data_IF_101780906180
#
_entry.id   IF_101780906180
#
_cell.length_a   1.000
_cell.length_b   1.000
_cell.length_c   1.000
_cell.angle_alpha   90.00
_cell.angle_beta   90.00
_cell.angle_gamma   90.00
#
_symmetry.space_group_name_H-M   'P 1'
#
loop_
_entity.id
_entity.type
_entity.pdbx_description
1 polymer ?
#
# COMPACT_ATOMS: atom_id res chain seq x y z
N UNK A 1 -2.19 19.42 -22.34
CA UNK A 1 -2.80 18.13 -21.50
C UNK A 1 -2.23 17.85 -20.64
N UNK A 2 -2.51 18.01 -19.34
CA UNK A 2 -1.56 17.52 -17.84
C UNK A 2 -1.22 15.95 -17.66
N UNK A 3 -0.18 15.75 -17.65
CA UNK A 3 1.12 14.15 -17.98
C UNK A 3 -0.37 13.76 -16.74
N UNK A 4 -0.69 14.39 -15.83
CA UNK A 4 -1.28 13.18 -14.53
C UNK A 4 -2.91 13.16 -15.38
N UNK A 5 -3.76 13.66 -16.34
CA UNK A 5 -4.95 13.33 -16.68
C UNK A 5 -4.41 11.93 -17.73
N UNK A 6 -3.33 11.81 -18.30
CA UNK A 6 -3.02 10.76 -19.05
C UNK A 6 -2.71 9.63 -18.06
N UNK A 7 -2.41 9.83 -16.68
CA UNK A 7 -1.74 8.78 -16.04
C UNK A 7 -2.96 8.32 -15.04
N UNK A 8 -4.38 8.93 -15.16
CA UNK A 8 -5.45 8.81 -14.67
C UNK A 8 -6.33 7.34 -16.05
N UNK A 9 -5.83 8.04 -17.20
CA UNK A 9 -6.93 7.25 -17.92
C UNK A 9 -5.71 5.79 -18.44
N UNK A 10 -4.69 5.81 -17.59
CA UNK A 10 -3.69 4.38 -17.12
C UNK A 10 -3.77 3.71 -16.25
N UNK A 11 -4.74 4.48 -15.22
CA UNK A 11 -4.82 2.98 -14.37
C UNK A 11 -5.73 2.36 -14.02
N UNK A 12 -7.41 3.32 -14.81
CA UNK A 12 -8.21 2.09 -15.74
C UNK A 12 -7.78 1.36 -16.33
N UNK A 13 -6.44 1.51 -17.22
CA UNK A 13 -5.96 0.71 -18.27
C UNK A 13 -4.68 0.08 -16.96
N UNK A 14 -4.15 0.46 -16.08
CA UNK A 14 -2.73 -0.16 -15.65
C UNK A 14 -3.23 -1.32 -15.03
N UNK A 15 -4.65 -1.41 -14.50
CA UNK A 15 -5.53 -3.08 -14.55
C UNK A 15 -4.83 -3.64 -15.69
N UNK A 16 -4.67 -3.00 -17.16
CA UNK A 16 -4.37 -3.54 -17.96
C UNK A 16 -2.91 -3.40 -19.00
N UNK A 17 -1.99 -2.39 -18.64
CA UNK A 17 -0.68 -2.31 -19.02
C UNK A 17 0.25 -3.05 -18.88
N UNK A 18 0.39 -4.01 -19.72
CA UNK A 18 1.75 -4.93 -19.61
C UNK A 18 2.25 -4.41 -20.94
N UNK A 19 2.60 -2.76 -21.07
CA UNK A 19 3.38 -2.70 -22.38
C UNK A 19 3.95 -1.65 -21.42
N UNK A 20 5.25 -1.85 -20.70
CA UNK A 20 6.07 -1.19 -20.39
C UNK A 20 7.38 -1.26 -21.79
N UNK A 21 6.95 0.08 -22.77
CA UNK A 21 8.32 0.67 -23.54
C UNK A 21 9.00 0.72 -22.57
N UNK A 22 10.68 -0.08 -23.18
CA UNK A 22 11.83 0.71 -22.46
C UNK A 22 11.36 2.36 -22.75
N UNK A 23 11.30 2.93 -21.44
CA UNK A 23 11.29 4.18 -21.56
C UNK A 23 12.51 4.58 -20.86
N UNK A 24 13.29 5.19 -21.77
CA UNK A 24 15.41 5.56 -21.61
C UNK A 24 15.46 5.74 -20.46
N UNK A 25 16.59 4.96 -19.62
CA UNK A 25 16.84 5.49 -18.76
C UNK A 25 17.27 6.36 -18.31
N UNK A 26 16.94 7.66 -17.66
CA UNK A 26 17.71 8.64 -16.66
C UNK A 26 17.97 8.30 -15.85
N UNK A 27 19.23 7.40 -15.75
CA UNK A 27 19.61 7.40 -14.55
C UNK A 27 21.41 7.51 -14.32
N UNK A 28 22.11 8.67 -13.56
CA UNK A 28 23.31 7.93 -13.06
C UNK A 28 22.91 6.91 -12.07
N UNK A 29 23.50 5.80 -12.31
CA UNK A 29 23.94 4.50 -11.48
C UNK A 29 22.04 3.67 -11.42
N UNK A 30 22.52 2.59 -12.16
CA UNK A 30 21.89 1.71 -12.74
C UNK A 30 22.05 0.84 -11.53
N UNK A 31 20.44 0.94 -10.61
CA UNK A 31 20.31 -0.19 -10.02
C UNK A 31 20.22 -1.59 -10.42
N UNK A 32 20.98 -2.36 -9.62
CA UNK A 32 20.87 -3.86 -10.09
C UNK A 32 19.93 -4.72 -9.27
N UNK A 33 19.37 -5.65 -10.24
CA UNK A 33 18.90 -6.80 -9.66
C UNK A 33 19.34 -7.48 -8.30
N UNK A 34 20.86 -7.71 -7.78
CA UNK A 34 21.03 -7.90 -7.17
C UNK A 34 21.45 -7.04 -5.19
N UNK A 35 21.48 -5.51 -6.28
CA UNK A 35 21.39 -4.72 -5.35
C UNK A 35 19.75 -4.47 -4.75
N UNK A 36 18.60 -4.61 -5.24
CA UNK A 36 17.64 -4.96 -4.82
C UNK A 36 17.12 -6.08 -3.91
N UNK A 37 18.08 -7.48 -4.63
CA UNK A 37 18.02 -9.00 -3.60
C UNK A 37 18.51 -8.31 -2.32
N UNK A 38 19.48 -7.72 -2.31
CA UNK A 38 20.19 -7.39 -0.63
C UNK A 38 19.30 -6.73 -0.18
N UNK A 39 18.79 -5.22 -0.53
CA UNK A 39 18.12 -4.62 -0.43
C UNK A 39 17.02 -5.31 0.72
N UNK A 40 16.23 -5.90 0.21
CA UNK A 40 14.94 -6.55 0.20
C UNK A 40 15.43 -7.90 1.58
N UNK A 41 16.78 -8.67 1.63
CA UNK A 41 17.11 -8.96 2.55
C UNK A 41 16.88 -8.30 3.85
N UNK A 42 17.32 -6.74 3.93
CA UNK A 42 17.98 -6.08 5.03
C UNK A 42 16.59 -5.39 5.56
N UNK A 43 15.83 -5.50 4.65
CA UNK A 43 14.57 -4.96 4.90
C UNK A 43 14.16 -6.06 5.59
N UNK A 44 14.02 -7.09 5.42
CA UNK A 44 13.19 -8.53 5.84
C UNK A 44 13.81 -8.55 7.46
N UNK A 45 14.81 -8.42 7.38
CA UNK A 45 15.54 -8.77 9.14
C UNK A 45 15.65 -7.02 9.51
N UNK A 46 14.72 -6.03 9.48
CA UNK A 46 14.65 -5.00 10.11
C UNK A 46 12.70 -5.50 10.06
N UNK A 47 12.25 -5.61 9.00
CA UNK A 47 11.00 -6.39 9.73
C UNK A 47 10.73 -7.26 10.62
N UNK A 48 11.38 -8.30 10.84
CA UNK A 48 12.11 -9.20 11.76
C UNK A 48 11.87 -8.49 13.20
N UNK A 49 12.94 -7.40 13.24
CA UNK A 49 12.97 -7.08 14.89
C UNK A 49 11.72 -6.29 14.80
N UNK A 50 10.87 -5.31 14.20
CA UNK A 50 10.19 -4.53 14.35
C UNK A 50 8.71 -5.54 15.18
N UNK A 51 8.51 -6.58 14.16
CA UNK A 51 7.44 -7.45 14.37
C UNK A 51 7.43 -8.16 15.79
N UNK A 52 9.12 -8.30 16.92
CA UNK A 52 9.24 -8.36 17.79
C UNK A 52 8.77 -7.15 18.57
N UNK A 53 9.05 -6.12 18.27
CA UNK A 53 8.69 -5.09 18.90
C UNK A 53 7.22 -5.27 19.57
N UNK A 54 6.40 -4.98 18.45
CA UNK A 54 5.19 -5.11 18.17
C UNK A 54 4.34 -6.04 19.22
N UNK A 55 4.91 -7.23 19.04
CA UNK A 55 4.34 -8.35 19.32
C UNK A 55 4.50 -8.11 20.79
N UNK A 56 5.68 -7.43 21.97
CA UNK A 56 5.75 -6.99 22.75
C UNK A 56 5.10 -6.17 23.77
N UNK A 57 4.87 -4.81 22.34
CA UNK A 57 4.30 -3.57 23.10
C UNK A 57 3.02 -3.19 22.55
N UNK A 58 3.04 -3.49 21.69
CA UNK A 58 1.09 -3.20 21.13
C UNK A 58 0.25 -3.63 22.03
N UNK A 59 -0.14 -4.46 22.84
CA UNK A 59 -0.87 -5.45 23.40
C UNK A 59 -1.95 -4.39 23.46
N UNK A 60 -1.98 -3.07 24.24
CA UNK A 60 -2.58 -2.43 24.67
C UNK A 60 -3.35 -1.24 24.27
N UNK A 61 -3.72 -0.96 23.19
CA UNK A 61 -3.92 0.17 22.12
C UNK A 61 -5.48 -0.07 22.31
N UNK A 62 -6.12 0.96 22.30
CA UNK A 62 -7.62 0.34 21.60
C UNK A 62 -8.16 0.68 20.36
N UNK A 63 -8.74 -0.37 19.36
CA UNK A 63 -8.61 -0.05 18.10
C UNK A 63 -10.11 1.16 17.66
N UNK A 64 -10.89 1.87 18.93
CA UNK A 64 -11.58 2.67 19.09
C UNK A 64 -10.63 3.76 18.44
N UNK A 65 -9.23 4.00 19.01
CA UNK A 65 -8.43 5.25 19.62
C UNK A 65 -8.03 5.43 17.72
N UNK A 66 -7.73 4.68 17.34
CA UNK A 66 -7.00 4.05 16.12
C UNK A 66 -7.83 5.25 14.39
N UNK A 67 -9.01 5.34 14.74
CA UNK A 67 -10.03 6.20 14.15
C UNK A 67 -9.92 7.48 13.95
N UNK A 68 -9.11 8.18 14.74
CA UNK A 68 -9.28 9.31 15.53
C UNK A 68 -7.85 10.01 15.90
N UNK A 69 -7.01 9.02 16.15
CA UNK A 69 -5.53 9.83 17.17
C UNK A 69 -4.30 8.65 16.31
N UNK A 70 -3.90 9.98 15.33
CA UNK A 70 -2.46 9.40 14.55
C UNK A 70 -1.74 8.28 15.81
N UNK A 71 -1.37 9.07 16.78
CA UNK A 71 -0.69 8.16 17.97
C UNK A 71 -0.86 7.03 18.42
N UNK A 72 -2.59 6.26 18.26
CA UNK A 72 -3.20 5.50 19.17
C UNK A 72 -2.20 4.16 19.58
N UNK A 73 -1.03 4.10 18.34
CA UNK A 73 -0.45 2.97 19.01
C UNK A 73 0.92 3.03 19.69
N UNK A 74 1.07 4.67 20.65
CA UNK A 74 2.27 4.86 21.23
C UNK A 74 3.62 5.03 19.99
N UNK A 75 3.23 4.65 18.46
CA UNK A 75 4.96 4.56 18.24
C UNK A 75 4.78 6.07 17.17
N UNK A 76 6.06 5.76 16.92
CA UNK A 76 6.58 7.05 16.35
C UNK A 76 7.65 6.44 15.15
N UNK A 77 7.50 6.88 14.00
CA UNK A 77 8.78 6.53 13.14
C UNK A 77 9.93 8.19 12.61
N UNK A 78 10.94 7.98 13.36
CA UNK A 78 12.12 9.20 12.90
C UNK A 78 12.77 8.92 12.16
N UNK A 79 13.28 9.56 11.39
CA UNK A 79 14.38 9.52 9.58
C UNK A 79 15.70 10.65 10.47
N UNK A 80 16.82 9.62 10.78
CA UNK A 80 17.70 10.48 11.28
C UNK A 80 18.96 9.05 10.71
N UNK A 81 19.92 9.76 9.72
CA UNK A 81 21.26 9.18 9.82
C UNK A 81 22.23 9.06 11.28
N UNK A 82 21.70 10.25 11.97
CA UNK A 82 22.47 10.43 13.34
C UNK A 82 22.03 9.37 14.43
N UNK A 83 22.93 8.87 14.97
CA UNK A 83 22.42 8.06 16.65
C UNK A 83 21.39 9.20 17.53
N UNK A 84 20.27 8.45 18.03
CA UNK A 84 19.14 9.28 18.91
C UNK A 84 19.55 8.91 20.04
N UNK A 85 18.79 9.85 20.43
CA UNK A 85 18.56 9.56 22.50
C UNK A 85 17.05 8.90 22.25
N UNK A 86 16.72 7.50 23.02
CA UNK A 86 16.13 6.82 23.07
C UNK A 86 15.40 6.87 24.67
N UNK A 87 15.97 7.84 25.79
CA UNK A 87 15.39 7.75 26.88
C UNK A 87 13.25 8.33 26.90
N UNK A 88 13.11 7.83 27.56
CA UNK A 88 11.57 7.88 27.52
C UNK A 88 10.68 6.59 27.24
N UNK A 89 11.62 6.16 26.04
CA UNK A 89 11.14 5.14 25.49
C UNK A 89 11.15 3.84 25.67
N UNK A 90 10.23 3.19 25.26
CA UNK A 90 9.82 1.14 26.39
C UNK A 90 10.54 0.46 25.58
N UNK A 91 10.71 1.20 24.11
CA UNK A 91 11.46 0.19 22.64
C UNK A 91 11.70 0.76 21.79
N UNK A 92 12.48 0.39 20.83
CA UNK A 92 12.83 0.69 19.40
C UNK A 92 13.67 0.03 18.91
N UNK A 93 13.82 0.15 17.36
CA UNK A 93 14.39 -0.60 16.54
C UNK A 93 15.00 0.42 15.75
N UNK A 94 15.78 0.17 14.98
CA UNK A 94 16.50 0.94 13.86
C UNK A 94 17.86 0.08 13.10
N UNK A 95 18.62 0.85 11.75
CA UNK A 95 19.63 -0.07 11.21
C UNK A 95 18.76 -0.40 9.85
N UNK A 96 17.51 0.57 9.07
CA UNK A 96 17.33 0.45 7.46
C UNK A 96 16.77 1.68 7.46
N UNK A 97 17.47 2.14 6.27
CA UNK A 97 17.08 3.03 6.13
C UNK A 97 17.33 4.73 6.61
N UNK A 98 17.74 4.58 7.31
CA UNK A 98 17.71 6.03 8.72
C UNK A 98 16.77 6.28 9.41
N UNK A 99 15.63 5.12 9.43
CA UNK A 99 14.65 4.73 10.30
C UNK A 99 14.62 4.57 11.34
N UNK A 100 14.26 4.85 12.42
CA UNK A 100 13.75 4.71 13.40
C UNK A 100 12.54 4.40 14.33
N UNK A 101 11.87 3.12 14.18
CA UNK A 101 10.85 2.87 15.27
C UNK A 101 10.79 3.03 16.92
N UNK A 102 10.50 4.09 16.66
CA UNK A 102 10.09 4.34 18.43
C UNK A 102 9.07 3.87 19.24
N UNK A 103 8.69 3.19 20.28
CA UNK A 103 7.38 2.74 20.92
C UNK A 103 7.74 3.39 22.44
N UNK A 104 6.53 4.46 22.84
CA UNK A 104 6.13 4.83 24.26
C UNK A 104 5.26 4.51 24.42
N UNK A 105 4.70 4.19 25.93
CA UNK A 105 3.98 3.82 26.48
C UNK A 105 2.01 4.22 26.52
N UNK A 106 2.65 5.47 25.52
CA UNK A 106 1.32 6.21 25.53
C UNK A 106 1.32 7.01 24.46
N UNK A 107 -0.12 7.17 23.85
CA UNK A 107 0.08 8.08 22.13
C UNK A 107 0.37 9.70 22.95
N UNK A 108 0.12 10.22 24.33
CA UNK A 108 0.60 11.41 24.38
C UNK A 108 2.39 11.41 24.77
N UNK A 109 2.93 10.13 25.16
CA UNK A 109 3.79 10.26 25.23
C UNK A 109 4.93 10.21 24.35
N UNK A 110 4.29 9.49 22.90
CA UNK A 110 4.62 9.63 21.86
C UNK A 110 4.63 10.65 20.70
N UNK A 111 3.67 11.46 21.41
CA UNK A 111 3.73 12.73 20.47
C UNK A 111 4.62 13.83 20.67
N UNK A 112 4.56 13.87 22.60
CA UNK A 112 5.41 15.16 22.80
C UNK A 112 7.18 14.24 22.36
N UNK A 113 7.26 12.99 22.32
CA UNK A 113 8.77 12.57 21.67
C UNK A 113 8.83 13.56 19.97
N UNK A 114 8.06 13.15 19.60
CA UNK A 114 7.75 13.51 17.99
C UNK A 114 7.93 14.87 17.92
N UNK A 115 7.04 15.84 18.47
CA UNK A 115 7.44 17.26 18.70
C UNK A 115 8.90 17.52 18.78
N UNK A 116 9.38 16.91 19.85
CA UNK A 116 11.01 16.92 19.96
C UNK A 116 11.94 16.46 19.43
N UNK A 117 11.46 15.38 18.80
CA UNK A 117 12.78 14.98 17.38
C UNK A 117 12.47 16.04 16.64
N UNK A 118 11.69 16.42 16.19
CA UNK A 118 11.73 17.51 15.39
C UNK A 118 12.73 18.97 15.48
N UNK A 119 12.74 19.20 16.85
CA UNK A 119 14.01 19.95 17.32
C UNK A 119 15.25 18.96 17.61
N UNK A 120 15.42 18.37 16.61
CA UNK A 120 16.76 17.80 17.45
C UNK A 120 18.07 17.89 15.40
N UNK A 121 18.72 18.17 15.61
CA UNK A 121 19.48 18.46 15.00
C UNK A 121 19.92 17.21 13.82
N UNK A 122 19.99 17.20 12.80
CA UNK A 122 19.87 15.98 11.75
C UNK A 122 19.19 14.41 11.66
N UNK A 123 17.70 14.99 12.48
CA UNK A 123 16.26 14.28 12.22
C UNK A 123 15.40 15.13 10.77
N UNK A 124 15.66 14.57 10.25
CA UNK A 124 14.41 14.82 8.73
C UNK A 124 13.10 14.43 9.02
N UNK A 125 12.92 13.69 9.60
CA UNK A 125 11.17 13.99 10.14
C UNK A 125 11.03 12.82 11.42
N UNK A 126 10.07 13.29 12.39
CA UNK A 126 9.26 12.71 13.39
C UNK A 126 7.76 12.84 13.18
N UNK A 127 7.32 11.50 13.13
CA UNK A 127 6.04 11.56 12.38
C UNK A 127 5.05 10.53 13.23
N UNK A 128 3.70 10.06 13.24
CA UNK A 128 3.21 8.81 13.95
C UNK A 128 3.44 7.58 13.16
N UNK A 129 3.80 6.59 13.73
CA UNK A 129 3.19 5.32 13.29
C UNK A 129 2.00 4.78 12.87
N UNK A 130 1.32 5.44 12.03
CA UNK A 130 -0.42 5.43 12.37
C UNK A 130 -0.85 3.75 12.38
N UNK A 131 -2.59 3.72 13.07
CA UNK A 131 -3.04 2.61 13.16
C UNK A 131 -3.87 2.38 11.49
N UNK A 132 -3.39 1.57 10.48
CA UNK A 132 -4.06 1.23 9.47
C UNK A 132 -5.34 0.35 9.60
N UNK A 133 -6.30 0.49 8.74
CA UNK A 133 -7.30 0.04 8.80
C UNK A 133 -8.02 -0.90 7.21
N UNK A 134 -8.46 -1.82 6.90
CA UNK A 134 -8.96 -2.33 5.57
C UNK A 134 -10.21 -1.38 5.35
N UNK A 135 -9.65 -1.04 3.85
CA UNK A 135 -11.44 -0.02 3.38
C UNK A 135 -12.44 -0.98 3.30
N UNK A 136 -13.27 -1.26 4.16
CA UNK A 136 -14.03 -2.23 4.04
C UNK A 136 -15.56 -2.03 4.04
N UNK A 137 -16.67 -2.05 3.23
CA UNK A 137 -17.97 -1.76 3.55
C UNK A 137 -18.63 -2.81 4.02
N UNK A 138 -19.25 -2.95 5.17
CA UNK A 138 -19.96 -3.97 5.69
C UNK A 138 -21.46 -4.20 5.04
N UNK A 139 -21.22 -5.80 4.22
CA UNK A 139 -22.89 -6.53 3.72
C UNK A 139 -23.29 -6.34 2.30
N UNK A 140 -21.95 -5.87 1.67
CA UNK A 140 -22.44 -6.03 -0.47
C UNK A 140 -21.46 -7.21 -0.66
N UNK A 141 -22.37 -8.05 -0.54
CA UNK A 141 -22.12 -9.42 -1.57
C UNK A 141 -22.53 -9.10 -2.82
N UNK A 142 -22.74 -8.43 -3.63
CA UNK A 142 -23.13 -8.06 -5.03
C UNK A 142 -21.62 -8.37 -5.84
N UNK A 143 -21.60 -8.90 -7.07
CA UNK A 143 -20.56 -9.66 -8.21
C UNK A 143 -20.61 -7.84 -8.52
N UNK A 144 -19.21 -7.54 -8.49
CA UNK A 144 -19.05 -6.33 -9.15
C UNK A 144 -18.72 -6.56 -10.75
N UNK A 145 -19.43 -7.68 -11.43
CA UNK A 145 -19.00 -8.10 -12.55
C UNK A 145 -19.59 -6.51 -13.79
N UNK A 146 -20.35 -6.01 -13.25
CA UNK A 146 -20.87 -4.63 -13.73
C UNK A 146 -19.81 -4.00 -14.19
N UNK A 147 -18.95 -3.30 -13.34
CA UNK A 147 -17.89 -2.40 -13.08
C UNK A 147 -16.72 -2.82 -14.41
N UNK A 148 -16.59 -4.06 -15.14
CA UNK A 148 -15.75 -4.60 -16.06
C UNK A 148 -15.78 -4.17 -17.77
N UNK A 149 -17.44 -3.23 -17.84
CA UNK A 149 -17.72 -3.70 -18.85
C UNK A 149 -17.21 -1.85 -19.41
N UNK A 150 -17.91 -1.95 -21.22
CA UNK A 150 -17.41 -0.88 -21.73
C UNK A 150 -18.21 0.59 -21.20
N UNK A 151 -19.39 0.42 -19.98
CA UNK A 151 -19.36 1.87 -19.75
C UNK A 151 -18.97 2.24 -18.25
N UNK A 152 -18.20 1.31 -18.12
CA UNK A 152 -17.07 1.68 -16.78
C UNK A 152 -15.54 1.17 -17.18
N UNK A 153 -14.67 0.47 -16.56
CA UNK A 153 -13.53 0.87 -16.63
C UNK A 153 -13.13 -0.10 -18.33
N UNK A 154 -14.27 -0.89 -18.84
CA UNK A 154 -14.04 -1.13 -20.38
C UNK A 154 -12.81 -2.52 -20.19
N UNK A 155 -12.55 -3.18 -19.04
CA UNK A 155 -11.75 -4.29 -19.64
C UNK A 155 -11.48 -5.13 -20.26
N UNK A 156 -12.68 -6.00 -20.84
CA UNK A 156 -13.11 -6.88 -21.03
C UNK A 156 -12.66 -6.42 -22.83
N UNK A 157 -13.12 -5.24 -23.29
CA UNK A 157 -12.51 -4.51 -24.83
C UNK A 157 -11.06 -4.44 -24.94
N UNK A 158 -10.52 -3.60 -23.79
CA UNK A 158 -8.89 -3.80 -23.69
C UNK A 158 -8.15 -5.38 -23.80
N UNK A 159 -8.64 -6.11 -23.24
CA UNK A 159 -8.16 -7.28 -23.09
C UNK A 159 -7.76 -8.05 -24.20
N UNK A 160 -8.85 -7.96 -25.03
CA UNK A 160 -9.25 -8.32 -26.44
C UNK A 160 -8.24 -8.01 -27.35
N UNK A 161 -8.07 -6.50 -27.12
CA UNK A 161 -7.16 -5.30 -27.78
C UNK A 161 -5.55 -5.95 -27.33
N UNK A 162 -5.52 -6.35 -25.96
CA UNK A 162 -4.03 -6.45 -26.00
C UNK A 162 -3.81 -7.98 -26.28
N UNK A 163 -4.43 -8.87 -26.49
CA UNK A 163 -4.81 -10.12 -27.08
C UNK A 163 -4.11 -10.35 -28.61
N UNK A 164 -5.50 -9.34 -29.70
CA UNK A 164 -4.88 -9.03 -30.71
C UNK A 164 -3.64 -8.73 -31.14
N UNK A 165 -2.61 -7.38 -30.25
CA UNK A 165 -1.87 -6.85 -30.52
C UNK A 165 -0.94 -7.56 -30.08
N UNK A 166 -1.10 -8.32 -29.06
CA UNK A 166 0.31 -9.62 -29.04
C UNK A 166 0.45 -10.51 -29.83
N UNK A 167 -0.72 -11.11 -30.52
CA UNK A 167 -0.61 -12.06 -31.08
C UNK A 167 -1.24 -13.78 -30.33
N UNK A 168 -1.31 -13.37 -28.79
CA UNK A 168 -1.82 -14.33 -28.16
C UNK A 168 -1.67 -14.04 -26.54
N UNK A 169 -1.94 -14.39 -25.63
CA UNK A 169 -1.71 -14.38 -24.11
C UNK A 169 -0.07 -14.88 -24.23
N UNK A 170 0.48 -16.06 -24.71
CA UNK A 170 1.71 -16.50 -24.33
C UNK A 170 2.75 -15.28 -24.97
N UNK A 171 2.75 -14.55 -25.28
CA UNK A 171 3.72 -13.52 -25.72
C UNK A 171 3.71 -12.40 -24.94
N UNK A 172 2.52 -11.85 -23.91
CA UNK A 172 2.81 -11.16 -22.87
C UNK A 172 3.48 -11.25 -22.01
N UNK A 173 4.31 -10.37 -21.38
CA UNK A 173 5.33 -10.27 -20.59
C UNK A 173 4.44 -10.97 -18.85
N UNK A 174 4.76 -11.18 -17.93
CA UNK A 174 4.47 -11.67 -16.51
C UNK A 174 4.09 -10.39 -16.41
N UNK A 175 2.87 -10.13 -15.55
CA UNK A 175 2.45 -8.51 -14.97
C UNK A 175 2.59 -9.12 -13.34
N UNK A 176 3.39 -8.56 -12.29
CA UNK A 176 3.03 -8.68 -10.79
C UNK A 176 2.43 -7.53 -10.49
N UNK A 177 0.94 -7.62 -9.55
CA UNK A 177 0.48 -6.57 -8.79
C UNK A 177 0.59 -7.03 -7.65
N UNK A 178 1.08 -6.75 -6.38
CA UNK A 178 1.13 -6.51 -4.96
C UNK A 178 -0.01 -5.81 -4.99
N UNK A 179 -0.59 -6.90 -3.44
CA UNK A 179 -1.73 -6.58 -2.87
C UNK A 179 -1.52 -6.30 -1.62
N UNK A 180 -1.11 -5.13 -0.78
CA UNK A 180 -1.06 -4.75 0.38
C UNK A 180 -2.42 -4.56 0.95
N UNK A 181 -2.33 -5.70 2.00
CA UNK A 181 -3.63 -5.83 2.12
C UNK A 181 -4.08 -7.63 3.65
N UNK A 182 -4.77 -8.06 3.84
CA UNK A 182 -4.84 -8.76 4.88
C UNK A 182 -4.54 -10.33 4.81
N UNK A 183 -4.07 -10.70 3.51
CA UNK A 183 -3.04 -11.56 2.43
C UNK A 183 -3.86 -12.28 1.19
N UNK A 184 -3.41 -13.38 1.45
CA UNK A 184 -4.32 -13.91 0.25
C UNK A 184 -4.42 -15.49 0.41
N UNK A 185 -5.93 -16.01 -0.03
CA UNK A 185 -6.02 -17.33 0.11
C UNK A 185 -5.92 -18.52 -1.35
N UNK A 186 -5.00 -18.93 -0.83
CA UNK A 186 -3.57 -19.48 -1.72
C UNK A 186 -4.69 -20.88 -2.22
N UNK A 187 -5.75 -21.00 -1.35
CA UNK A 187 -6.14 -22.49 -1.57
C UNK A 187 -7.48 -22.39 -2.32
N UNK A 188 -8.16 -21.06 -2.30
CA UNK A 188 -8.80 -20.29 -3.33
C UNK A 188 -9.17 -21.15 -4.64
N UNK A 189 -10.42 -21.66 -5.40
CA UNK A 189 -10.29 -22.19 -6.42
C UNK A 189 -10.03 -20.94 -7.40
N UNK A 190 -10.24 -20.29 -7.65
CA UNK A 190 -9.94 -18.51 -8.47
C UNK A 190 -8.76 -18.17 -8.27
N UNK A 191 -7.87 -18.25 -7.43
CA UNK A 191 -6.75 -18.15 -6.40
C UNK A 191 -5.94 -18.63 -7.08
N UNK A 192 -5.45 -19.94 -6.95
CA UNK A 192 -4.73 -20.43 -7.33
C UNK A 192 -3.69 -20.58 -8.57
N UNK A 193 -2.72 -20.65 -8.21
CA UNK A 193 -2.01 -20.45 -9.25
C UNK A 193 -1.73 -19.37 -9.89
N UNK A 194 -2.34 -18.10 -9.11
CA UNK A 194 -2.51 -17.06 -9.93
C UNK A 194 -1.63 -15.99 -9.14
N UNK A 195 -0.44 -16.52 -8.10
CA UNK A 195 0.49 -15.95 -7.14
C UNK A 195 1.76 -16.04 -7.73
N UNK A 196 2.68 -14.81 -7.07
CA UNK A 196 4.23 -15.19 -7.12
C UNK A 196 4.56 -14.74 -5.52
N UNK A 197 5.64 -14.97 -5.11
CA UNK A 197 6.14 -15.46 -4.05
C UNK A 197 5.69 -13.82 -2.78
N UNK A 198 5.01 -13.83 -1.76
CA UNK A 198 5.12 -12.57 -1.02
C UNK A 198 5.56 -13.08 0.50
N UNK A 199 4.80 -11.86 1.26
CA UNK A 199 5.17 -11.89 2.57
C UNK A 199 4.43 -11.57 3.63
N UNK A 200 4.41 -11.93 4.69
CA UNK A 200 3.59 -11.72 5.82
C UNK A 200 4.34 -10.70 7.20
N UNK A 201 4.18 -9.42 7.00
CA UNK A 201 4.48 -8.36 7.95
C UNK A 201 3.87 -8.68 9.19
N UNK A 202 2.75 -9.35 9.18
CA UNK A 202 1.76 -9.42 10.78
C UNK A 202 2.75 -10.55 11.26
N UNK A 203 2.83 -11.96 10.67
CA UNK A 203 3.70 -12.93 11.61
C UNK A 203 5.06 -12.90 10.95
N UNK A 204 5.61 -12.12 10.42
CA UNK A 204 7.17 -12.32 9.86
C UNK A 204 7.76 -13.43 9.07
N UNK A 205 6.85 -13.96 8.20
CA UNK A 205 7.18 -15.15 7.76
C UNK A 205 6.95 -15.21 6.07
N UNK A 206 6.70 -16.46 5.17
CA UNK A 206 6.79 -15.99 4.38
C UNK A 206 5.31 -16.85 3.63
N UNK A 207 4.10 -17.25 4.27
CA UNK A 207 3.25 -17.46 4.18
C UNK A 207 2.12 -16.35 4.42
N UNK A 208 1.62 -15.39 3.54
CA UNK A 208 0.75 -14.15 3.72
C UNK A 208 -0.36 -15.08 3.65
N UNK A 209 -1.05 -15.83 4.39
CA UNK A 209 -2.41 -16.26 4.50
C UNK A 209 -3.67 -15.52 4.67
N UNK A 210 -4.53 -15.10 4.07
CA UNK A 210 -5.42 -14.38 4.36
C UNK A 210 -6.34 -15.02 5.10
N UNK A 211 -6.42 -14.43 6.58
CA UNK A 211 -7.41 -14.89 7.72
C UNK A 211 -8.36 -14.28 8.25
N UNK A 212 -8.91 -13.16 7.11
CA UNK A 212 -9.98 -12.07 7.29
C UNK A 212 -10.37 -11.70 5.96
N UNK A 213 -10.36 -12.60 4.77
CA UNK A 213 -10.75 -12.34 3.43
C UNK A 213 -10.76 -10.88 2.87
N UNK A 214 -10.33 -10.22 3.17
CA UNK A 214 -10.65 -8.70 2.41
C UNK A 214 -9.47 -8.57 0.82
N UNK A 215 -8.49 -9.41 1.44
CA UNK A 215 -6.85 -9.13 0.34
C UNK A 215 -7.28 -10.22 -0.48
N UNK A 216 -7.74 -11.06 0.21
CA UNK A 216 -7.90 -12.30 -1.12
C UNK A 216 -9.58 -11.53 -2.25
N UNK A 217 -10.23 -10.73 -1.62
CA UNK A 217 -10.88 -10.07 -2.26
C UNK A 217 -10.84 -9.19 -3.38
N UNK A 218 -9.64 -8.33 -2.87
CA UNK A 218 -8.78 -7.41 -3.96
C UNK A 218 -8.31 -8.28 -4.73
N UNK A 219 -7.49 -9.36 -4.45
CA UNK A 219 -6.93 -9.94 -5.57
C UNK A 219 -7.93 -10.45 -6.61
N UNK A 220 -8.81 -11.04 -6.01
CA UNK A 220 -9.92 -11.36 -7.10
C UNK A 220 -10.40 -10.66 -8.00
N UNK A 221 -10.88 -8.80 -7.47
CA UNK A 221 -11.19 -8.17 -7.95
C UNK A 221 -10.15 -7.89 -8.96
N UNK A 222 -8.85 -7.72 -8.86
CA UNK A 222 -8.02 -7.69 -9.44
C UNK A 222 -8.04 -8.85 -10.89
N UNK A 223 -7.90 -9.85 -10.57
CA UNK A 223 -7.61 -11.05 -11.90
C UNK A 223 -8.43 -11.15 -12.34
N UNK A 224 -9.48 -10.39 -11.27
CA UNK A 224 -11.01 -11.01 -12.67
C UNK A 224 -11.08 -10.18 -13.95
N UNK A 225 -10.81 -8.51 -13.71
CA UNK A 225 -10.59 -7.67 -14.56
C UNK A 225 -9.13 -7.98 -15.18
N UNK A 226 -8.56 -8.73 -15.49
CA UNK A 226 -7.43 -8.75 -16.02
C UNK A 226 -6.97 -10.41 -16.79
N UNK A 227 -5.68 -10.48 -18.09
CA UNK A 227 -5.40 -11.70 -18.38
C UNK A 227 -4.68 -12.14 -17.55
N UNK A 228 -4.14 -13.79 -18.01
CA UNK A 228 -3.60 -14.76 -17.53
C UNK A 228 -2.22 -14.52 -16.87
N UNK A 229 -1.73 -13.34 -17.56
CA UNK A 229 -0.06 -13.01 -17.48
C UNK A 229 0.30 -12.19 -16.18
N UNK A 230 -1.01 -11.55 -15.51
CA UNK A 230 -1.26 -10.98 -14.56
C UNK A 230 -1.18 -11.94 -12.88
N UNK A 231 -0.42 -11.30 -12.27
CA UNK A 231 0.27 -12.29 -11.05
C UNK A 231 0.01 -11.55 -9.73
N UNK A 232 -0.44 -11.74 -8.65
CA UNK A 232 -0.75 -11.23 -7.33
C UNK A 232 0.60 -11.87 -6.51
N UNK A 233 1.23 -10.37 -6.22
CA UNK A 233 1.86 -10.37 -5.22
C UNK A 233 1.49 -9.96 -3.58
N UNK A 234 1.50 -11.01 -3.24
CA UNK A 234 0.85 -11.02 -1.58
C UNK A 234 0.55 -10.58 -0.48
N UNK A 235 1.12 -9.31 -0.04
CA UNK A 235 1.66 -8.96 1.04
C UNK A 235 1.12 -8.42 2.25
N UNK A 236 0.44 -9.44 3.14
CA UNK A 236 0.11 -9.32 4.56
C UNK A 236 0.61 -8.40 5.83
N UNK A 237 -0.29 -7.00 5.66
CA UNK A 237 0.33 -6.21 6.95
C UNK A 237 -0.95 -5.72 7.68
N UNK A 238 -2.25 -6.81 7.53
CA UNK A 238 -3.03 -5.94 8.22
C UNK A 238 -3.62 -7.74 8.81
N UNK A 239 -4.06 -7.59 10.12
CA UNK A 239 -4.56 -8.45 10.63
C UNK A 239 -5.62 -9.60 10.79
N UNK A 240 -5.82 -10.25 11.57
CA UNK A 240 -7.53 -10.98 11.37
C UNK A 240 -8.48 -9.94 11.62
N UNK A 241 -9.04 -9.06 11.99
CA UNK A 241 -9.41 -8.12 12.37
C UNK A 241 -9.34 -6.41 11.29
N UNK A 242 -8.72 -6.86 10.46
CA UNK A 242 -8.27 -6.32 9.12
C UNK A 242 -7.32 -4.58 9.84
N UNK A 243 -6.55 -4.69 10.53
CA UNK A 243 -6.05 -3.75 11.50
C UNK A 243 -4.23 -4.18 10.98
N UNK A 244 -3.88 -2.62 11.06
CA UNK A 244 -1.93 -2.81 10.75
C UNK A 244 -1.68 -1.21 11.10
N UNK A 245 -0.44 -1.42 10.91
CA UNK A 245 0.30 -0.46 11.23
C UNK A 245 1.24 0.42 9.95
N UNK A 246 1.24 1.71 10.08
CA UNK A 246 1.78 2.47 8.75
C UNK A 246 3.39 2.02 8.42
N UNK A 247 3.67 1.70 9.42
CA UNK A 247 5.65 1.48 9.30
C UNK A 247 5.88 -0.45 8.56
N UNK A 248 4.46 -1.20 8.98
CA UNK A 248 4.86 -2.32 8.11
C UNK A 248 4.59 -2.25 6.88
N UNK A 249 3.32 -1.56 6.66
CA UNK A 249 2.53 -0.95 5.19
C UNK A 249 4.06 -0.68 4.63
N UNK A 250 4.83 0.41 4.82
CA UNK A 250 5.90 1.01 4.01
C UNK A 250 7.03 0.09 3.58
N UNK A 251 7.13 -0.72 4.68
CA UNK A 251 7.92 -1.64 4.23
C UNK A 251 7.36 -2.92 3.40
N UNK A 252 6.06 -3.01 3.29
CA UNK A 252 5.78 -3.96 2.23
C UNK A 252 5.73 -3.11 0.84
N UNK A 253 5.51 -2.00 1.00
CA UNK A 253 5.36 -1.33 -0.44
C UNK A 253 7.00 -0.91 -0.75
N UNK A 254 7.79 -1.13 -0.22
CA UNK A 254 9.16 -0.81 -0.84
C UNK A 254 9.72 -2.41 -0.86
N UNK A 255 9.10 -3.47 -0.27
CA UNK A 255 9.37 -4.94 -0.90
C UNK A 255 8.49 -4.71 -2.13
N UNK A 256 7.33 -4.96 -2.08
CA UNK A 256 6.82 -4.87 -3.56
C UNK A 256 7.53 -4.09 -4.39
N UNK A 257 7.98 -2.81 -4.76
CA UNK A 257 9.17 -2.05 -5.38
C UNK A 257 10.49 -3.07 -5.66
N UNK A 258 11.05 -3.34 -4.79
CA UNK A 258 12.20 -4.26 -4.95
C UNK A 258 11.99 -5.74 -5.44
N UNK A 259 10.74 -6.22 -5.49
CA UNK A 259 10.97 -7.46 -5.93
C UNK A 259 10.00 -7.23 -7.48
N UNK A 260 10.06 -6.27 -8.02
CA UNK A 260 9.64 -6.28 -9.29
C UNK A 260 7.83 -6.12 -9.51
N UNK A 261 6.98 -5.58 -8.82
CA UNK A 261 5.65 -5.20 -8.68
C UNK A 261 5.62 -4.10 -9.40
N UNK A 262 4.92 -4.47 -10.46
CA UNK A 262 4.61 -3.22 -11.42
C UNK A 262 3.22 -1.99 -11.29
N UNK A 263 2.52 -2.79 -10.31
CA UNK A 263 1.96 -1.63 -9.45
C UNK A 263 1.53 -2.13 -8.01
N UNK A 264 0.88 -1.51 -6.83
CA UNK A 264 0.56 -2.00 -5.76
C UNK A 264 -0.67 -1.27 -5.54
N UNK A 265 -1.61 -2.25 -5.12
CA UNK A 265 -3.11 -1.96 -4.29
C UNK A 265 -2.99 -1.97 -2.50
N UNK A 266 -3.43 -0.49 -2.17
CA UNK A 266 -3.79 -0.32 -1.08
C UNK A 266 -5.07 -0.16 -0.58
N UNK A 267 -5.89 -1.37 -0.55
CA UNK A 267 -7.33 -0.92 0.29
C UNK A 267 -7.33 -1.18 1.27
N UNK A 268 -6.86 0.52 1.80
CA UNK A 268 -6.73 0.71 3.83
C UNK A 268 -6.31 2.00 3.53
N UNK A 269 -6.55 2.40 4.64
CA UNK A 269 -6.54 3.65 5.23
C UNK A 269 -6.61 3.61 7.01
N UNK A 270 -6.18 5.19 7.53
CA UNK A 270 -5.72 5.74 8.57
C UNK A 270 -5.66 7.31 8.52
N UNK A 271 -6.47 7.84 10.10
CA UNK A 271 -6.36 9.02 10.02
C UNK A 271 -4.90 10.59 9.73
N UNK A 272 -4.86 10.91 9.14
CA UNK A 272 -3.50 11.72 8.75
C UNK A 272 -3.79 13.19 8.44
N UNK A 273 -3.15 13.93 9.72
CA UNK A 273 -3.29 15.30 9.41
C UNK A 273 -2.32 16.08 8.84
N UNK A 274 -1.58 15.22 8.44
CA UNK A 274 -0.68 16.20 7.48
C UNK A 274 0.29 15.39 6.72
N UNK A 275 1.36 15.70 5.93
CA UNK A 275 2.03 14.64 4.89
C UNK A 275 2.75 13.91 5.80
N UNK A 276 2.60 12.74 5.59
CA UNK A 276 3.45 11.55 5.64
C UNK A 276 4.69 11.15 5.48
N UNK A 277 6.12 11.46 5.78
CA UNK A 277 6.87 11.76 5.17
C UNK A 277 7.98 10.13 4.48
N UNK A 278 6.80 9.28 5.37
CA UNK A 278 8.06 7.91 5.07
C UNK A 278 6.93 7.39 4.41
N UNK A 279 6.00 7.85 4.08
CA UNK A 279 5.24 7.34 2.80
C UNK A 279 5.53 7.58 1.42
N UNK A 280 5.77 9.30 1.48
CA UNK A 280 6.11 10.13 0.58
C UNK A 280 7.43 9.44 -0.08
N UNK A 281 8.14 9.36 0.43
CA UNK A 281 9.89 8.52 0.36
C UNK A 281 9.67 7.57 -0.45
N UNK A 282 9.06 6.48 0.31
CA UNK A 282 8.99 4.69 -0.19
C UNK A 282 8.06 5.38 -1.76
N UNK A 283 6.99 5.85 -1.98
CA UNK A 283 6.66 6.15 -3.16
C UNK A 283 7.45 6.98 -4.15
N UNK A 284 8.18 8.24 -3.66
CA UNK A 284 9.24 8.10 -4.64
C UNK A 284 10.48 7.75 -5.14
N UNK A 285 11.06 7.00 -4.20
CA UNK A 285 11.92 5.97 -4.28
C UNK A 285 11.51 4.66 -4.99
N UNK A 286 10.40 4.42 -5.29
CA UNK A 286 9.85 2.96 -6.13
C UNK A 286 10.12 3.54 -7.35
N UNK A 287 8.61 4.67 -8.06
CA UNK A 287 8.91 5.29 -8.71
C UNK A 287 10.13 5.75 -9.65
N UNK A 288 10.74 6.10 -8.97
CA UNK A 288 12.24 6.89 -9.41
C UNK A 288 13.21 5.99 -9.65
N UNK A 289 13.20 4.10 -8.88
CA UNK A 289 14.08 3.20 -9.19
C UNK A 289 13.81 1.73 -9.65
N UNK A 290 11.90 1.57 -9.49
CA UNK A 290 11.63 0.25 -9.94
C UNK A 290 10.03 1.20 -11.02
N UNK A 291 9.73 2.18 -11.20
CA UNK A 291 8.99 2.27 -11.72
C UNK A 291 7.60 1.46 -11.35
N UNK A 292 7.12 1.43 -10.51
CA UNK A 292 5.95 1.13 -9.46
C UNK A 292 5.10 2.34 -9.21
N UNK A 293 3.96 1.59 -10.00
CA UNK A 293 2.67 2.74 -9.49
C UNK A 293 1.89 2.75 -8.07
N UNK A 294 1.91 2.87 -7.27
CA UNK A 294 0.69 2.71 -6.21
C UNK A 294 -0.28 3.52 -6.31
N UNK A 295 -1.79 2.60 -6.27
CA UNK A 295 -3.06 3.06 -6.23
C UNK A 295 -3.27 2.04 -4.77
N UNK A 296 -4.07 3.70 -4.31
CA UNK A 296 -4.77 4.07 -2.88
C UNK A 296 -6.19 4.48 -2.92
N UNK A 297 -6.76 3.58 -2.00
CA UNK A 297 -8.26 4.49 -1.81
C UNK A 297 -8.09 5.53 -1.03
N UNK A 298 -9.52 6.08 -1.57
CA UNK A 298 -9.39 7.18 -1.06
C UNK A 298 -10.13 7.42 0.35
N UNK A 299 -10.55 6.21 0.67
CA UNK A 299 -10.99 5.59 2.36
C UNK A 299 -12.87 5.92 2.11
N UNK A 300 -13.42 5.35 3.63
CA UNK A 300 -14.84 5.11 3.55
C UNK A 300 -15.22 5.35 4.18
N UNK A 301 -15.08 7.15 5.02
CA UNK A 301 -15.91 7.97 5.73
C UNK A 301 -16.98 8.87 5.16
N UNK A 302 -17.70 8.40 4.44
CA UNK A 302 -18.64 8.62 3.80
C UNK A 302 -18.85 10.32 3.50
N UNK A 303 -18.28 10.52 2.75
CA UNK A 303 -17.92 11.71 2.23
C UNK A 303 -17.08 12.72 3.04
N UNK A 304 -16.08 12.38 3.72
CA UNK A 304 -15.01 13.20 4.41
C UNK A 304 -14.01 13.38 3.31
N UNK A 305 -13.36 14.62 3.47
CA UNK A 305 -12.17 14.61 2.44
C UNK A 305 -11.11 13.65 2.72
N UNK A 306 -10.94 13.07 1.39
CA UNK A 306 -9.45 12.22 1.58
C UNK A 306 -7.93 12.78 2.08
N UNK A 307 -8.08 13.65 2.12
CA UNK A 307 -6.86 14.50 2.68
C UNK A 307 -6.81 14.30 4.02
N UNK A 308 -7.45 14.02 4.59
CA UNK A 308 -7.47 13.08 6.02
C UNK A 308 -7.09 12.09 6.25
N UNK A 309 -6.68 11.59 5.22
CA UNK A 309 -6.48 10.16 5.05
C UNK A 309 -5.06 9.60 4.76
N UNK A 310 -4.34 8.53 5.24
CA UNK A 310 -2.75 8.28 4.64
C UNK A 310 -3.62 6.51 4.24
N UNK A 311 -2.97 6.20 3.28
CA UNK A 311 -1.52 6.81 2.27
C UNK A 311 -2.86 7.93 1.10
N UNK A 312 -4.24 8.04 0.92
CA UNK A 312 -4.80 8.60 0.07
C UNK A 312 -4.26 9.95 0.03
N UNK A 313 -3.74 10.88 0.88
CA UNK A 313 -2.77 12.15 0.32
C UNK A 313 -1.70 12.51 0.04
N UNK A 314 -0.64 11.25 0.23
CA UNK A 314 0.27 10.78 -0.63
C UNK A 314 0.72 11.24 -2.05
N UNK A 315 1.03 12.43 -2.23
CA UNK A 315 1.45 12.70 -3.74
C UNK A 315 2.09 11.64 -4.51
N UNK A 316 1.50 11.76 -5.69
CA UNK A 316 2.05 10.92 -7.20
C UNK A 316 1.42 9.36 -6.71
N UNK A 317 1.05 8.48 -5.33
CA UNK A 317 -0.25 7.98 -5.20
C UNK A 317 -1.43 8.17 -6.79
N UNK A 318 -2.07 6.75 -6.67
CA UNK A 318 -3.39 7.30 -7.77
C UNK A 318 -4.39 7.29 -6.63
N UNK A 319 -4.79 7.81 -6.40
CA UNK A 319 -6.21 7.98 -4.97
C UNK A 319 -7.13 7.98 -6.22
N UNK A 320 -8.39 6.40 -5.48
CA UNK A 320 -9.32 6.18 -5.97
C UNK A 320 -10.63 6.05 -5.11
N UNK A 321 -11.60 6.95 -5.65
CA UNK A 321 -12.96 6.80 -5.07
C UNK A 321 -14.20 5.92 -5.61
N UNK A 322 -14.75 5.44 -5.12
CA UNK A 322 -16.05 4.39 -5.33
C UNK A 322 -16.63 5.37 -5.62
N UNK A 323 -18.09 4.78 -7.34
CA UNK A 323 -18.93 5.37 -8.10
C UNK A 323 -20.01 3.64 -7.85
N UNK A 324 -21.13 3.99 -7.78
CA UNK A 324 -22.48 3.36 -7.40
C UNK A 324 -22.61 3.13 -9.53
N UNK A 325 -23.50 2.14 -9.64
CA UNK A 325 -23.77 1.44 -11.19
C UNK A 325 -24.47 2.71 -11.74
N UNK A 326 -24.85 4.16 -11.18
CA UNK A 326 -25.41 5.38 -11.75
C UNK A 326 -23.97 6.29 -12.06
N UNK A 327 -22.84 5.85 -11.76
CA UNK A 327 -21.91 6.66 -11.97
C UNK A 327 -21.85 8.04 -11.07
N UNK A 328 -22.38 7.82 -9.60
CA UNK A 328 -22.56 8.88 -8.64
C UNK A 328 -21.71 8.67 -7.48
N UNK A 329 -21.01 9.25 -6.73
CA UNK A 329 -20.24 9.21 -5.81
C UNK A 329 -20.85 8.04 -4.56
N UNK A 330 -20.49 6.65 -4.74
CA UNK A 330 -21.20 5.74 -3.28
C UNK A 330 -21.08 6.58 -2.27
N UNK A 331 -21.95 6.42 -1.57
CA UNK A 331 -22.46 7.26 0.05
C UNK A 331 -21.25 7.11 1.10
N UNK A 332 -20.73 5.83 1.05
CA UNK A 332 -19.85 5.73 1.80
C UNK A 332 -18.09 6.26 1.42
N UNK A 333 -17.85 6.84 0.53
CA UNK A 333 -16.78 7.12 -0.21
C UNK A 333 -16.55 8.59 0.33
N UNK A 334 -14.87 8.53 0.52
CA UNK A 334 -14.34 9.77 0.76
C UNK A 334 -14.13 9.97 -0.68
N UNK A 335 -13.92 11.69 -0.30
CA UNK A 335 -14.30 12.86 -1.40
C UNK A 335 -12.99 14.05 -1.28
N UNK A 336 -13.20 14.71 -2.63
CA UNK A 336 -11.91 15.88 -2.22
C UNK A 336 -10.73 15.93 -3.39
N UNK A 337 -10.24 17.14 -3.23
CA UNK A 337 -9.28 17.32 -4.44
C UNK A 337 -8.46 16.77 -4.81
N UNK A 338 -7.58 15.37 -4.20
CA UNK A 338 -6.87 14.68 -4.36
C UNK A 338 -7.03 13.81 -4.44
N UNK A 339 -8.57 13.40 -5.22
CA UNK A 339 -9.05 11.94 -5.85
C UNK A 339 -8.89 12.38 -7.48
N UNK A 340 -7.90 11.37 -7.81
CA UNK A 340 -7.35 11.37 -9.26
C UNK A 340 -8.64 10.80 -9.95
N UNK A 341 -9.29 9.44 -9.40
CA UNK A 341 -10.22 8.80 -10.77
C UNK A 341 -11.36 8.29 -9.29
N UNK A 342 -12.77 8.28 -9.69
CA UNK A 342 -13.29 7.28 -9.44
C UNK A 342 -13.62 5.58 -10.23
N UNK A 343 -13.20 4.63 -9.28
CA UNK A 343 -13.66 3.28 -9.65
C UNK A 343 -15.69 2.54 -9.58
N UNK A 344 -16.10 1.38 -10.19
CA UNK A 344 -16.97 1.05 -9.52
C UNK A 344 -16.39 0.38 -7.89
N UNK A 345 -17.35 0.58 -7.25
CA UNK A 345 -17.28 0.31 -5.34
C UNK A 345 -18.84 -0.05 -5.08
#
# INVERSE_FOLDING_TARGET
>A
MNLRKTAALLLSLIMCFSLILPVGSFAEGTVTAADNAKRSENLLAFAGRLHNMTEKYSAEYTKKAADTDPYANGRIIVKSAEELDYTGSVAHVNGYNDWHIIQYRTSEEARKAAEAFELVKGVQYAEPDIVMQADQEPGVNEFLSWGYGADYVDAFNYNEWMLDYAGGVENLPEVVVAVIDTGYDSDHPYLVGRSVPGYDFVNNDSNPEDDHGHGSHCAGTILDGNLPNVKIMPLKVLDAEGYGNSAEIILAMEYASLNGAAAANLSLSGPCDNDHNAYVEVVAEGMAHNDIVYCVAAGNNYGSDASTRCPANVPDCVTVAAHDRNKRMADFSNVGEIVDITAPG
#
